data_IF_391987080513
#
_entry.id   IF_391987080513
#
_cell.length_a   1.000
_cell.length_b   1.000
_cell.length_c   1.000
_cell.angle_alpha   90.00
_cell.angle_beta   90.00
_cell.angle_gamma   90.00
#
_symmetry.space_group_name_H-M   'P 1'
#
loop_
_entity.id
_entity.type
_entity.pdbx_description
1 polymer ?
#
# COMPACT_ATOMS: atom_id res chain seq x y z
N UNK A 1 20.93 26.59 -3.74
CA UNK A 1 19.93 26.21 -4.58
C UNK A 1 20.46 26.22 -6.07
N UNK A 2 21.38 26.19 -6.93
CA UNK A 2 21.60 26.21 -8.28
C UNK A 2 21.96 24.97 -8.64
N UNK A 3 22.29 23.85 -7.94
CA UNK A 3 22.11 22.61 -8.38
C UNK A 3 20.82 21.80 -7.91
N UNK A 4 19.95 22.03 -7.16
CA UNK A 4 18.82 21.89 -6.94
C UNK A 4 18.03 21.65 -8.69
N UNK A 5 18.15 23.03 -9.13
CA UNK A 5 17.52 23.82 -10.22
C UNK A 5 18.02 22.75 -11.46
N UNK A 6 19.56 22.68 -11.94
CA UNK A 6 19.77 21.81 -12.42
C UNK A 6 19.77 20.40 -12.93
N UNK A 7 19.50 19.68 -11.38
CA UNK A 7 18.66 18.65 -11.66
C UNK A 7 17.16 18.10 -10.88
N UNK A 8 16.18 19.36 -10.96
CA UNK A 8 15.17 19.33 -10.93
C UNK A 8 14.57 18.42 -11.46
N UNK A 9 14.24 18.98 -13.29
CA UNK A 9 13.78 18.17 -14.67
C UNK A 9 13.90 16.76 -14.33
N UNK A 10 14.96 16.60 -14.46
CA UNK A 10 15.36 15.12 -14.33
C UNK A 10 14.71 14.51 -13.20
N UNK A 11 14.98 15.05 -11.80
CA UNK A 11 14.28 13.97 -10.74
C UNK A 11 12.86 14.15 -10.79
N UNK A 12 12.12 15.36 -11.36
CA UNK A 12 10.61 15.38 -10.91
C UNK A 12 10.31 14.12 -11.85
N UNK A 13 11.02 14.15 -13.43
CA UNK A 13 10.51 13.01 -14.68
C UNK A 13 10.67 11.50 -13.65
N UNK A 14 11.62 11.14 -12.78
CA UNK A 14 11.61 10.31 -12.38
C UNK A 14 10.67 9.91 -11.00
N UNK A 15 10.59 11.18 -10.09
CA UNK A 15 9.46 11.39 -9.42
C UNK A 15 7.89 10.88 -9.83
N UNK A 16 7.50 12.10 -10.90
CA UNK A 16 6.54 11.53 -11.76
C UNK A 16 5.64 10.57 -12.68
N UNK A 17 6.74 9.97 -13.00
CA UNK A 17 6.40 8.76 -13.70
C UNK A 17 6.21 7.44 -13.28
N UNK A 18 4.94 7.29 -13.86
CA UNK A 18 4.20 5.70 -13.76
C UNK A 18 5.22 3.88 -13.47
N UNK A 19 5.96 4.14 -14.57
CA UNK A 19 7.10 3.02 -14.41
C UNK A 19 8.08 3.06 -13.57
N UNK A 20 8.32 4.02 -12.67
CA UNK A 20 9.11 4.24 -12.09
C UNK A 20 8.82 4.62 -10.25
N UNK A 21 8.56 5.91 -10.08
CA UNK A 21 8.23 6.06 -8.81
C UNK A 21 7.14 6.70 -8.36
N UNK A 22 6.36 7.27 -9.27
CA UNK A 22 4.76 7.71 -9.12
C UNK A 22 4.27 7.28 -8.22
N UNK A 23 3.86 5.42 -8.78
CA UNK A 23 3.52 5.00 -7.46
C UNK A 23 3.72 5.09 -6.11
N UNK A 24 5.03 4.72 -5.64
CA UNK A 24 5.61 5.12 -4.35
C UNK A 24 5.37 6.14 -3.63
N UNK A 25 5.78 7.36 -4.69
CA UNK A 25 6.15 8.51 -4.36
C UNK A 25 3.91 9.48 -3.88
N UNK A 26 3.04 8.67 -4.54
CA UNK A 26 1.62 9.01 -4.15
C UNK A 26 1.37 7.65 -3.14
N UNK A 27 1.76 6.50 -2.50
CA UNK A 27 1.62 5.79 -1.39
C UNK A 27 2.27 6.76 -0.17
N UNK A 28 3.33 6.97 -0.54
CA UNK A 28 3.83 8.23 0.73
C UNK A 28 3.26 9.03 1.08
N UNK A 29 2.74 10.15 0.22
CA UNK A 29 2.07 11.33 0.30
C UNK A 29 0.61 10.77 1.03
N UNK A 30 -0.17 9.95 0.65
CA UNK A 30 -1.23 9.57 1.09
C UNK A 30 -1.13 8.83 2.67
N UNK A 31 -0.64 8.39 2.46
CA UNK A 31 -0.37 7.12 4.08
C UNK A 31 0.49 9.00 5.08
N UNK A 32 1.25 9.69 4.35
CA UNK A 32 1.86 10.68 5.66
C UNK A 32 0.20 11.61 5.92
N UNK A 33 -0.66 12.13 4.85
CA UNK A 33 -1.79 12.45 5.04
C UNK A 33 -2.50 11.70 6.49
N UNK A 34 -2.79 10.56 6.50
CA UNK A 34 -3.67 10.07 7.51
C UNK A 34 -2.90 9.04 8.51
N UNK A 35 -1.75 9.24 9.03
CA UNK A 35 -0.95 9.22 9.94
C UNK A 35 -2.16 9.07 11.24
N UNK A 36 -2.24 10.56 11.37
CA UNK A 36 -3.35 10.70 12.80
C UNK A 36 -4.60 10.31 12.62
N UNK A 37 -4.88 9.63 11.49
CA UNK A 37 -6.54 9.29 11.37
C UNK A 37 -6.33 7.87 11.74
N UNK A 38 -5.26 6.81 11.60
CA UNK A 38 -5.15 5.70 12.05
C UNK A 38 -5.95 5.33 13.78
N UNK A 39 -6.44 4.57 13.41
CA UNK A 39 -6.65 3.88 14.79
C UNK A 39 -5.81 3.56 15.86
N UNK A 40 -4.52 3.12 15.36
CA UNK A 40 -3.65 3.17 15.77
C UNK A 40 -2.44 3.85 15.01
N UNK A 41 -2.03 4.49 15.87
CA UNK A 41 -1.18 6.09 15.32
C UNK A 41 0.70 5.12 14.77
N UNK A 42 0.92 4.21 16.19
CA UNK A 42 1.91 3.64 15.62
C UNK A 42 2.41 2.38 14.64
N UNK A 43 1.36 2.17 13.88
CA UNK A 43 1.20 1.37 13.28
C UNK A 43 0.55 2.50 11.85
N UNK A 44 -0.09 3.39 12.01
CA UNK A 44 0.21 4.44 10.89
C UNK A 44 1.44 5.22 10.34
N UNK A 45 2.57 5.19 11.91
CA UNK A 45 3.53 5.90 11.48
C UNK A 45 4.49 4.66 11.12
N UNK A 46 4.82 3.81 11.39
CA UNK A 46 5.43 2.38 11.14
C UNK A 46 4.90 2.10 8.97
N UNK A 47 3.45 2.33 8.90
CA UNK A 47 2.92 2.56 7.37
C UNK A 47 3.87 3.58 6.55
N UNK A 48 4.29 4.72 7.20
CA UNK A 48 4.25 5.84 6.24
C UNK A 48 5.95 5.96 6.24
N UNK A 49 6.62 5.53 7.40
CA UNK A 49 8.03 5.46 7.32
C UNK A 49 8.40 4.06 6.44
N UNK A 50 7.84 2.85 6.16
CA UNK A 50 8.15 2.07 5.59
C UNK A 50 7.76 2.58 4.04
N UNK A 51 6.48 2.91 3.56
CA UNK A 51 6.31 3.86 2.32
C UNK A 51 7.80 5.06 2.25
N UNK A 52 7.83 5.68 2.98
CA UNK A 52 9.31 6.67 2.62
C UNK A 52 10.30 6.06 2.37
N UNK A 53 10.75 4.97 2.69
CA UNK A 53 11.86 4.49 2.73
C UNK A 53 11.77 3.41 1.46
N UNK A 54 10.43 3.31 0.81
CA UNK A 54 10.66 2.57 -0.24
C UNK A 54 10.75 3.70 -1.64
N UNK A 55 9.91 4.88 -1.55
CA UNK A 55 10.00 6.20 -1.85
C UNK A 55 11.65 6.20 -2.32
N UNK A 56 12.07 6.50 -1.44
CA UNK A 56 13.66 6.80 -0.88
C UNK A 56 15.03 5.92 -2.06
N UNK A 57 14.32 4.45 -1.72
CA UNK A 57 15.42 3.06 -2.44
C UNK A 57 14.85 3.64 -4.39
N UNK A 58 13.62 3.51 -4.46
CA UNK A 58 12.88 4.04 -5.99
C UNK A 58 14.23 5.27 -6.33
N UNK A 59 13.94 6.00 -5.78
CA UNK A 59 14.78 7.54 -6.13
C UNK A 59 15.62 7.16 -6.09
N UNK A 60 16.84 6.90 -5.45
CA UNK A 60 17.94 6.37 -5.91
C UNK A 60 18.57 5.43 -6.91
N UNK A 61 17.84 4.65 -6.86
CA UNK A 61 18.05 3.61 -8.15
C UNK A 61 17.93 4.47 -9.73
N UNK A 62 16.77 5.25 -9.41
CA UNK A 62 16.24 5.70 -10.76
C UNK A 62 16.60 7.18 -11.00
N UNK A 63 17.39 7.92 -10.38
CA UNK A 63 18.49 9.26 -10.53
C UNK A 63 19.20 8.96 -10.42
N UNK A 64 20.34 7.48 -10.13
CA UNK A 64 21.83 7.24 -10.25
C UNK A 64 21.45 6.88 -11.58
N UNK A 65 20.47 5.66 -12.36
CA UNK A 65 20.10 5.11 -13.59
C UNK A 65 20.04 6.34 -14.68
N UNK A 66 19.16 7.35 -13.87
CA UNK A 66 18.75 8.40 -15.54
C UNK A 66 19.11 9.81 -15.38
N UNK A 67 19.35 10.09 -14.07
CA UNK A 67 19.97 11.39 -14.23
C UNK A 67 21.34 11.58 -13.80
N UNK A 68 22.50 10.14 -13.34
CA UNK A 68 23.45 10.30 -13.66
C UNK A 68 24.08 10.92 -11.84
N UNK A 69 25.29 10.39 -12.03
CA UNK A 69 26.18 10.23 -10.55
C UNK A 69 25.97 11.26 -10.05
N UNK A 70 25.98 12.71 -10.71
CA UNK A 70 26.33 14.11 -10.08
C UNK A 70 24.62 14.51 -9.16
N UNK A 71 24.29 13.75 -9.94
CA UNK A 71 22.49 13.77 -9.35
C UNK A 71 22.17 12.98 -8.50
N UNK A 72 22.23 12.17 -8.01
CA UNK A 72 22.29 10.63 -7.16
C UNK A 72 22.94 11.59 -6.02
N UNK A 73 24.15 11.78 -5.77
CA UNK A 73 25.22 12.09 -4.99
C UNK A 73 24.42 13.44 -4.25
N UNK A 74 23.73 14.44 -5.60
CA UNK A 74 23.44 15.87 -4.82
C UNK A 74 21.72 15.13 -3.89
N UNK A 75 20.76 13.98 -4.52
CA UNK A 75 19.75 14.02 -3.87
C UNK A 75 19.46 13.18 -2.77
N UNK A 76 20.53 12.13 -2.93
CA UNK A 76 21.17 11.27 -1.32
C UNK A 76 21.36 12.08 -0.26
N UNK A 77 22.46 12.97 -0.64
CA UNK A 77 22.49 14.01 0.88
C UNK A 77 21.52 15.28 0.58
N UNK A 78 20.99 15.35 -0.50
CA UNK A 78 19.82 16.52 -0.26
C UNK A 78 18.51 15.79 0.62
N UNK A 79 18.54 14.49 0.51
CA UNK A 79 17.25 13.84 1.19
C UNK A 79 17.23 13.51 2.76
N UNK A 80 18.40 13.00 2.79
CA UNK A 80 18.93 12.99 3.95
C UNK A 80 19.10 14.40 5.09
N UNK A 81 19.23 15.73 4.19
CA UNK A 81 19.53 16.53 5.55
C UNK A 81 17.80 16.89 5.54
N UNK A 82 17.03 16.97 4.73
CA UNK A 82 15.40 17.32 4.88
C UNK A 82 14.53 16.22 5.54
N UNK A 83 15.08 14.65 5.71
CA UNK A 83 14.33 13.63 5.91
C UNK A 83 14.74 13.21 7.22
N UNK A 84 16.43 13.05 7.47
CA UNK A 84 17.05 12.57 8.27
C UNK A 84 16.69 12.50 10.08
N UNK A 85 16.28 13.76 10.35
CA UNK A 85 15.74 14.62 11.76
C UNK A 85 14.77 13.61 11.44
N UNK A 86 13.34 14.00 10.69
CA UNK A 86 12.20 13.10 10.93
C UNK A 86 12.32 11.39 10.62
N UNK A 87 12.97 10.64 10.28
CA UNK A 87 13.50 9.57 9.97
C UNK A 87 14.16 9.23 11.68
N UNK A 88 14.74 9.82 12.08
CA UNK A 88 15.95 9.46 13.76
C UNK A 88 14.86 9.32 14.14
N UNK A 89 14.35 10.56 14.54
CA UNK A 89 12.77 10.76 15.60
C UNK A 89 12.05 9.76 15.66
N UNK A 90 11.29 10.00 14.29
CA UNK A 90 9.98 9.28 14.23
C UNK A 90 10.10 7.86 13.62
N UNK A 91 10.96 7.34 12.89
CA UNK A 91 11.11 6.35 12.18
C UNK A 91 12.21 4.90 12.55
N UNK A 92 12.82 5.59 13.41
CA UNK A 92 13.98 5.05 14.09
C UNK A 92 13.87 3.79 13.95
N UNK A 93 12.96 2.96 14.79
CA UNK A 93 12.86 1.66 14.55
C UNK A 93 11.94 0.90 13.56
N UNK A 94 11.80 1.64 12.52
CA UNK A 94 11.65 0.85 11.40
C UNK A 94 11.98 1.29 9.79
N UNK A 95 13.15 2.43 10.07
CA UNK A 95 14.33 2.60 9.07
C UNK A 95 15.40 1.91 8.53
N UNK A 96 15.70 1.13 9.38
CA UNK A 96 17.11 0.35 9.24
C UNK A 96 16.97 -1.38 9.28
N UNK A 97 15.36 -1.87 8.83
CA UNK A 97 15.87 -3.53 9.21
C UNK A 97 14.94 -3.73 10.33
N UNK A 98 14.55 -2.91 10.88
CA UNK A 98 12.72 -2.93 11.44
C UNK A 98 12.18 -3.68 10.30
N UNK A 99 11.47 -4.75 10.78
CA UNK A 99 10.53 -5.38 9.37
C UNK A 99 9.33 -4.25 9.29
N UNK A 100 9.56 -3.83 8.21
CA UNK A 100 8.35 -3.74 6.92
C UNK A 100 7.58 -4.95 6.87
N UNK A 101 7.44 -5.65 7.46
CA UNK A 101 6.92 -7.03 6.49
C UNK A 101 5.92 -6.63 6.86
N UNK A 102 4.96 -6.49 5.99
CA UNK A 102 3.41 -6.38 5.90
C UNK A 102 2.66 -7.80 6.28
N UNK A 103 3.05 -8.47 7.09
CA UNK A 103 2.14 -9.74 7.90
C UNK A 103 1.08 -9.15 8.81
N UNK A 104 0.70 -7.85 8.68
CA UNK A 104 -0.67 -7.36 9.70
C UNK A 104 -1.64 -6.41 8.53
N UNK A 105 -1.15 -6.88 7.09
CA UNK A 105 -2.45 -6.30 6.04
C UNK A 105 -3.25 -7.79 5.48
N UNK A 106 -2.63 -8.88 5.22
CA UNK A 106 -3.48 -9.86 4.97
C UNK A 106 -4.32 -10.05 5.57
N UNK A 107 -5.20 -9.88 6.19
CA UNK A 107 -6.43 -10.35 7.04
C UNK A 107 -7.69 -10.01 6.74
N UNK A 108 -7.84 -9.22 5.91
CA UNK A 108 -9.23 -8.61 5.46
C UNK A 108 -9.76 -8.59 3.69
N UNK A 109 -8.95 -10.16 3.27
CA UNK A 109 -9.45 -10.39 1.67
C UNK A 109 -8.56 -11.53 1.21
N UNK A 110 -8.92 -12.54 1.59
CA UNK A 110 -9.03 -13.71 1.49
C UNK A 110 -10.22 -14.55 1.55
N UNK A 111 -11.19 -13.95 1.13
CA UNK A 111 -12.44 -14.43 1.26
C UNK A 111 -12.06 -15.67 -0.57
N UNK A 112 -11.18 -16.11 -0.12
CA UNK A 112 -11.08 -17.22 -1.35
C UNK A 112 -12.86 -18.13 -1.70
N UNK A 113 -13.60 -17.55 -2.37
CA UNK A 113 -14.78 -17.82 -3.27
C UNK A 113 -14.62 -19.57 -3.64
N UNK A 114 -13.70 -20.26 -3.23
CA UNK A 114 -13.56 -21.95 -3.35
C UNK A 114 -14.90 -22.40 -3.61
N UNK A 115 -15.35 -22.59 -4.44
CA UNK A 115 -16.27 -23.41 -4.66
C UNK A 115 -16.58 -24.19 -3.58
N UNK A 116 -17.41 -23.81 -2.77
CA UNK A 116 -18.44 -25.17 -1.70
C UNK A 116 -19.31 -25.92 -2.71
N UNK A 117 -19.16 -26.80 -3.50
CA UNK A 117 -19.88 -27.59 -4.40
C UNK A 117 -20.05 -28.69 -3.26
N UNK A 118 -21.17 -28.33 -2.49
CA UNK A 118 -22.21 -29.33 -1.68
C UNK A 118 -23.38 -29.36 -2.15
N UNK A 119 -24.18 -30.59 -1.62
CA UNK A 119 -24.52 -31.19 -2.67
C UNK A 119 -26.39 -31.04 -3.07
N UNK A 120 -26.53 -31.92 -3.98
CA UNK A 120 -27.77 -32.01 -4.49
C UNK A 120 -28.75 -32.65 -2.69
N UNK A 121 -29.43 -32.41 -2.13
CA UNK A 121 -29.87 -32.73 -1.33
C UNK A 121 -31.37 -31.83 -0.29
N UNK A 122 -31.78 -30.53 -0.94
CA UNK A 122 -32.38 -30.42 -0.57
C UNK A 122 -33.93 -29.50 -1.43
N UNK A 123 -33.42 -30.47 -2.99
CA UNK A 123 -34.65 -30.62 -3.46
C UNK A 123 -35.79 -31.34 -3.10
N UNK A 124 -35.98 -32.35 -2.35
CA UNK A 124 -36.80 -33.65 -1.86
C UNK A 124 -37.82 -33.06 -1.18
N UNK A 125 -37.97 -32.13 0.12
CA UNK A 125 -38.52 -31.53 0.56
C UNK A 125 -39.83 -30.40 0.17
N UNK A 126 -39.68 -29.62 -1.16
CA UNK A 126 -40.49 -28.73 -1.65
C UNK A 126 -41.77 -29.33 -1.98
N UNK A 127 -41.34 -30.77 -2.26
CA UNK A 127 -42.38 -31.65 -3.04
C UNK A 127 -43.92 -31.71 -1.92
N UNK A 128 -43.14 -32.07 -0.80
CA UNK A 128 -44.27 -32.65 0.41
C UNK A 128 -45.12 -31.54 0.47
N UNK A 129 -45.28 -30.48 -0.15
CA UNK A 129 -46.38 -29.12 0.99
C UNK A 129 -47.66 -29.10 -0.40
N UNK A 130 -47.57 -29.34 -1.58
CA UNK A 130 -47.98 -29.33 -2.68
C UNK A 130 -49.12 -30.22 -2.38
N UNK A 131 -49.49 -31.01 -2.20
CA UNK A 131 -49.93 -32.10 -1.71
C UNK A 131 -51.26 -32.03 -1.56
N UNK A 132 -51.09 -31.09 -0.17
CA UNK A 132 -51.72 -31.31 1.42
C UNK A 132 -53.10 -30.03 0.89
N UNK A 133 -53.02 -29.40 -0.49
CA UNK A 133 -54.12 -28.05 -0.79
C UNK A 133 -55.03 -28.33 -1.88
N UNK A 134 -54.62 -29.77 -2.12
CA UNK A 134 -55.99 -30.03 -3.15
C UNK A 134 -57.08 -30.79 -2.65
N UNK A 135 -57.09 -31.27 -1.51
CA UNK A 135 -58.60 -32.14 -0.68
C UNK A 135 -59.04 -31.34 -0.02
N UNK A 136 -59.21 -29.94 0.22
CA UNK A 136 -59.91 -28.92 0.57
C UNK A 136 -60.74 -27.92 0.45
N UNK A 137 -61.44 -27.38 -0.42
CA UNK A 137 -62.61 -27.70 -0.45
C UNK A 137 -63.57 -27.88 -1.53
N UNK A 138 -63.92 -28.47 -1.89
CA UNK A 138 -65.12 -28.83 -2.63
C UNK A 138 -66.57 -29.06 -1.99
N UNK A 139 -67.46 -28.40 -1.46
CA UNK A 139 -68.56 -28.24 -0.99
C UNK A 139 -69.23 -26.71 -1.34
#
# INVERSE_FOLDING_TARGET
MNDFLRHARCNRNVTLDEEKCAPAYRRTLELAKTVSQAQDVDHGLKRSCCAFSEFVECKNFHVERDCGDRASAFFSRHMQRISGPLIEDHCGHYAHGGSCDDSAASSADRQTKAKRRWPLLLAAAITAMALKSISAERC
#
